data_IF_100434109797
#
_entry.id   IF_100434109797
#
_cell.length_a   1.000
_cell.length_b   1.000
_cell.length_c   1.000
_cell.angle_alpha   90.00
_cell.angle_beta   90.00
_cell.angle_gamma   90.00
#
_symmetry.space_group_name_H-M   'P 1'
#
loop_
_entity.id
_entity.type
_entity.pdbx_description
1 polymer ?
#
# COMPACT_ATOMS: atom_id res chain seq x y z
N UNK A 1 12.90 -15.36 -61.27
CA UNK A 1 12.03 -15.66 -60.07
C UNK A 1 11.45 -17.16 -60.09
N UNK A 2 11.91 -18.18 -59.94
CA UNK A 2 11.61 -19.43 -60.08
C UNK A 2 9.91 -19.75 -59.06
N UNK A 3 9.04 -19.51 -59.67
CA UNK A 3 7.82 -19.71 -59.21
C UNK A 3 7.61 -21.33 -59.15
N UNK A 4 7.57 -21.95 -57.71
CA UNK A 4 7.65 -23.66 -57.86
C UNK A 4 5.61 -23.45 -57.40
N UNK A 5 5.36 -24.15 -58.78
CA UNK A 5 3.98 -24.56 -58.95
C UNK A 5 3.90 -26.01 -57.75
N UNK A 6 3.60 -25.86 -56.45
CA UNK A 6 3.12 -26.81 -55.86
C UNK A 6 1.90 -27.53 -55.77
N UNK A 7 1.93 -29.40 -56.37
CA UNK A 7 0.63 -30.03 -55.74
C UNK A 7 -0.11 -29.72 -55.18
N UNK A 8 -1.57 -29.77 -55.90
CA UNK A 8 -2.39 -29.16 -55.00
C UNK A 8 -2.94 -29.56 -53.52
N UNK A 9 -2.54 -30.54 -53.15
CA UNK A 9 -1.96 -31.26 -51.82
C UNK A 9 -1.21 -30.30 -51.29
N UNK A 10 -0.34 -29.56 -51.56
CA UNK A 10 0.46 -29.14 -50.97
C UNK A 10 -0.77 -27.76 -50.22
N UNK A 11 -1.57 -27.17 -50.81
CA UNK A 11 -2.32 -26.14 -50.46
C UNK A 11 -2.93 -26.56 -49.16
N UNK A 12 -3.31 -27.67 -48.34
CA UNK A 12 -4.10 -27.39 -47.04
C UNK A 12 -2.92 -27.26 -46.38
N UNK A 13 -1.58 -27.83 -46.25
CA UNK A 13 -0.39 -27.65 -45.90
C UNK A 13 0.23 -26.24 -45.49
N UNK A 14 -0.03 -25.67 -46.55
CA UNK A 14 0.20 -24.20 -46.50
C UNK A 14 -0.49 -23.46 -45.73
N UNK A 15 -2.20 -23.79 -45.63
CA UNK A 15 -3.22 -23.44 -45.23
C UNK A 15 -2.80 -23.21 -43.75
N UNK A 16 -2.51 -24.52 -43.20
CA UNK A 16 -2.56 -24.94 -42.02
C UNK A 16 -1.01 -24.04 -41.18
N UNK A 17 0.10 -23.98 -41.93
CA UNK A 17 0.73 -23.13 -41.63
C UNK A 17 0.50 -21.49 -41.24
N UNK A 18 -0.36 -21.27 -42.26
CA UNK A 18 -0.62 -19.87 -41.71
C UNK A 18 -1.29 -19.56 -40.79
N UNK A 19 -2.32 -20.01 -40.84
CA UNK A 19 -3.09 -20.61 -40.05
C UNK A 19 -2.39 -20.57 -38.32
N UNK A 20 -1.32 -21.03 -38.15
CA UNK A 20 -0.61 -21.66 -37.19
C UNK A 20 0.42 -20.57 -36.98
N UNK A 21 1.01 -19.50 -37.65
CA UNK A 21 1.63 -18.15 -38.02
C UNK A 21 0.52 -16.99 -37.33
N UNK A 22 -0.62 -17.38 -38.07
CA UNK A 22 -1.81 -16.07 -37.44
C UNK A 22 -1.93 -16.20 -35.98
N UNK A 23 -1.79 -17.38 -35.63
CA UNK A 23 -2.25 -17.67 -33.80
C UNK A 23 -1.32 -17.30 -32.93
N UNK A 24 -0.02 -17.44 -33.70
CA UNK A 24 1.18 -17.12 -32.84
C UNK A 24 1.64 -15.67 -32.87
N UNK A 25 1.13 -14.92 -34.14
CA UNK A 25 1.11 -13.34 -34.01
C UNK A 25 0.36 -12.70 -32.93
N UNK A 26 -1.19 -13.71 -33.23
CA UNK A 26 -2.03 -12.89 -31.70
C UNK A 26 -1.79 -12.92 -30.55
N UNK A 27 -1.02 -14.29 -30.03
CA UNK A 27 -0.73 -14.84 -28.81
C UNK A 27 0.42 -13.72 -28.28
N UNK A 28 1.33 -13.21 -29.68
CA UNK A 28 2.60 -12.41 -29.41
C UNK A 28 2.36 -10.99 -28.95
N UNK A 29 0.92 -10.42 -30.08
CA UNK A 29 0.12 -9.30 -29.87
C UNK A 29 -0.42 -9.15 -28.45
N UNK A 30 -0.95 -10.44 -28.12
CA UNK A 30 -2.03 -10.43 -26.63
C UNK A 30 -0.85 -10.27 -25.38
N UNK A 31 0.36 -10.57 -25.37
CA UNK A 31 1.14 -10.64 -24.48
C UNK A 31 1.96 -9.52 -24.45
N UNK A 32 2.27 -8.55 -25.69
CA UNK A 32 2.70 -7.17 -25.76
C UNK A 32 2.25 -6.48 -24.64
N UNK A 33 0.17 -6.71 -25.36
CA UNK A 33 -0.80 -5.74 -25.18
C UNK A 33 -0.62 -5.71 -23.18
N UNK A 34 -0.58 -7.28 -22.71
CA UNK A 34 -0.66 -7.32 -21.60
C UNK A 34 0.41 -7.18 -20.39
N UNK A 35 1.91 -7.05 -21.38
CA UNK A 35 2.96 -6.34 -21.08
C UNK A 35 3.32 -4.95 -20.59
N UNK A 36 2.39 -4.31 -21.83
CA UNK A 36 2.38 -3.05 -22.37
C UNK A 36 1.07 -2.50 -21.15
N UNK A 37 0.13 -3.18 -20.74
CA UNK A 37 -0.45 -2.67 -19.77
C UNK A 37 -0.43 -2.93 -18.21
N UNK A 38 0.37 -3.45 -17.74
CA UNK A 38 1.35 -3.92 -16.69
C UNK A 38 2.47 -2.81 -16.27
N UNK A 39 3.19 -2.30 -17.52
CA UNK A 39 4.10 -1.45 -17.57
C UNK A 39 3.42 0.04 -17.76
N UNK A 40 2.66 0.08 -17.90
CA UNK A 40 2.07 1.53 -18.26
C UNK A 40 1.43 1.89 -16.58
N UNK A 41 2.13 2.67 -15.78
CA UNK A 41 2.07 3.32 -14.46
C UNK A 41 0.88 3.89 -15.05
N UNK A 42 -0.01 4.12 -14.86
CA UNK A 42 -1.44 4.73 -14.44
C UNK A 42 -1.37 5.78 -13.50
N UNK A 43 -0.53 5.27 -12.35
CA UNK A 43 -0.68 5.98 -11.67
C UNK A 43 0.63 6.66 -10.52
N UNK A 44 1.82 7.28 -11.38
CA UNK A 44 3.05 7.61 -11.16
C UNK A 44 2.68 9.48 -10.93
N UNK A 45 1.42 9.27 -11.87
CA UNK A 45 1.45 11.07 -12.13
C UNK A 45 0.69 12.15 -10.90
N UNK A 46 -0.47 11.18 -9.98
CA UNK A 46 -0.88 10.94 -8.72
C UNK A 46 -0.08 10.86 -7.62
N UNK A 47 1.26 10.33 -7.70
CA UNK A 47 1.67 10.00 -6.26
C UNK A 47 2.96 10.92 -6.54
N UNK A 48 3.29 11.89 -6.87
CA UNK A 48 4.03 12.92 -7.06
C UNK A 48 3.62 14.28 -7.20
N UNK A 49 2.18 14.65 -7.58
CA UNK A 49 1.19 15.77 -7.12
C UNK A 49 1.21 15.74 -5.85
N UNK A 50 2.11 16.65 -5.01
CA UNK A 50 2.20 17.41 -3.83
C UNK A 50 0.67 17.74 -3.16
N UNK A 51 0.14 16.59 -2.86
CA UNK A 51 -1.13 16.46 -2.32
C UNK A 51 -0.97 17.86 -1.49
N UNK A 52 -1.86 19.45 -2.15
CA UNK A 52 -2.29 20.07 -1.57
C UNK A 52 -3.20 19.68 -1.25
N UNK A 53 -3.24 18.66 0.51
CA UNK A 53 -4.02 17.86 1.02
C UNK A 53 -5.50 19.04 0.98
N UNK A 54 -6.61 18.37 0.47
CA UNK A 54 -8.02 19.26 0.29
C UNK A 54 -8.20 19.22 1.58
N UNK A 55 -8.15 18.20 2.48
CA UNK A 55 -8.17 18.53 3.82
C UNK A 55 -7.65 19.66 4.57
N UNK A 56 -6.02 19.61 4.29
CA UNK A 56 -5.40 21.21 4.89
C UNK A 56 -5.82 22.23 4.62
N UNK A 57 -6.24 22.47 3.37
CA UNK A 57 -6.64 23.67 2.37
C UNK A 57 -8.22 24.47 2.75
N UNK A 58 -9.01 22.87 3.44
CA UNK A 58 -10.55 22.98 4.11
C UNK A 58 -10.27 23.41 5.22
N UNK A 59 -9.13 22.78 6.46
CA UNK A 59 -9.00 23.12 7.55
C UNK A 59 -8.61 24.35 7.12
N UNK A 60 -7.67 25.00 6.80
CA UNK A 60 -6.66 26.42 6.78
C UNK A 60 -7.96 27.41 6.48
N UNK A 61 -8.80 27.39 5.73
CA UNK A 61 -10.02 27.77 4.99
C UNK A 61 -10.92 28.15 5.93
N UNK A 62 -11.50 26.75 6.80
CA UNK A 62 -12.45 27.22 7.80
C UNK A 62 -11.99 27.56 9.52
N UNK A 63 -10.37 27.11 9.35
CA UNK A 63 -9.93 27.83 10.79
C UNK A 63 -9.48 29.71 10.93
N UNK A 64 -9.71 29.99 9.56
CA UNK A 64 -9.53 31.39 9.57
C UNK A 64 -10.16 32.33 10.37
N UNK A 65 -9.64 33.01 11.15
CA UNK A 65 -10.34 34.06 12.72
C UNK A 65 -10.05 33.42 13.78
N UNK A 66 -10.63 34.17 14.61
CA UNK A 66 -10.55 34.30 16.40
C UNK A 66 -11.75 32.84 16.29
N UNK A 67 -11.15 31.66 16.49
CA UNK A 67 -11.75 30.40 17.00
C UNK A 67 -11.04 29.50 18.11
N UNK A 68 -11.97 29.15 18.58
CA UNK A 68 -11.38 28.49 20.19
C UNK A 68 -10.58 26.62 19.74
N UNK A 69 -9.98 25.96 21.02
CA UNK A 69 -9.29 24.87 20.61
C UNK A 69 -10.23 24.08 20.53
N UNK A 70 -11.23 23.90 21.02
CA UNK A 70 -12.29 22.71 20.83
C UNK A 70 -13.07 22.96 19.47
N UNK A 71 -13.20 24.39 18.90
CA UNK A 71 -13.94 24.25 17.72
C UNK A 71 -12.76 23.75 16.37
N UNK A 72 -11.86 24.10 16.78
CA UNK A 72 -10.37 23.73 16.09
C UNK A 72 -10.48 21.84 16.12
N UNK A 73 -10.52 21.85 16.73
CA UNK A 73 -10.61 20.26 17.26
C UNK A 73 -11.83 19.46 16.46
N UNK A 74 -12.91 20.19 16.58
CA UNK A 74 -13.86 19.44 16.41
C UNK A 74 -14.08 19.26 14.71
N UNK A 75 -13.72 20.52 14.52
CA UNK A 75 -13.74 20.99 12.69
C UNK A 75 -12.59 19.73 12.07
N UNK A 76 -11.20 19.22 12.64
CA UNK A 76 -10.56 18.35 12.56
C UNK A 76 -10.95 16.92 12.18
N UNK A 77 -11.72 16.82 12.97
CA UNK A 77 -12.44 15.39 13.58
C UNK A 77 -13.13 15.28 12.40
N UNK A 78 -13.99 16.15 11.95
CA UNK A 78 -15.45 16.08 11.48
C UNK A 78 -14.97 16.02 9.44
N UNK A 79 -13.89 16.40 9.06
CA UNK A 79 -12.96 16.38 7.77
C UNK A 79 -12.41 15.14 8.35
N UNK A 80 -12.20 14.77 8.85
CA UNK A 80 -11.21 13.27 8.95
C UNK A 80 -12.39 12.32 8.40
N UNK A 81 -13.38 12.30 9.49
CA UNK A 81 -14.34 11.00 9.39
C UNK A 81 -15.30 11.55 8.36
N UNK A 82 -15.32 12.80 7.70
CA UNK A 82 -16.09 12.94 6.33
C UNK A 82 -15.29 12.70 4.79
N UNK A 83 -13.63 12.10 5.40
CA UNK A 83 -12.56 11.79 4.63
C UNK A 83 -13.15 9.90 4.28
N UNK A 84 -13.14 9.78 5.67
CA UNK A 84 -12.95 7.98 6.20
C UNK A 84 -14.49 7.55 5.61
N UNK A 85 -15.73 8.03 5.77
CA UNK A 85 -16.61 7.67 5.16
C UNK A 85 -16.67 7.95 3.47
N UNK A 86 -15.92 9.12 3.07
CA UNK A 86 -15.90 8.89 0.96
C UNK A 86 -14.76 7.72 0.57
N UNK A 87 -13.77 7.74 1.81
CA UNK A 87 -13.35 6.49 1.16
C UNK A 87 -13.90 4.97 1.21
N UNK A 88 -14.56 5.14 2.64
CA UNK A 88 -15.32 3.75 2.51
C UNK A 88 -16.50 3.46 1.57
N UNK A 89 -17.15 4.73 1.17
CA UNK A 89 -18.29 4.45 0.18
C UNK A 89 -17.14 4.01 -0.94
N UNK A 90 -16.02 4.90 -1.14
CA UNK A 90 -15.52 4.80 -2.63
C UNK A 90 -14.85 3.09 -2.80
N UNK A 91 -14.68 2.55 -1.56
CA UNK A 91 -13.93 1.05 -1.36
C UNK A 91 -15.43 0.19 -1.81
N UNK A 92 -16.25 0.40 -1.24
CA UNK A 92 -17.82 0.08 -1.03
C UNK A 92 -18.23 -0.55 -2.45
N UNK A 93 -18.38 0.81 -3.18
CA UNK A 93 -18.75 1.06 -4.67
C UNK A 93 -17.88 0.08 -5.34
N UNK A 94 -16.17 0.06 -5.30
CA UNK A 94 -15.64 -0.72 -5.99
C UNK A 94 -15.73 -2.51 -5.91
N UNK A 95 -15.44 -2.45 -4.74
CA UNK A 95 -16.30 -4.23 -4.02
C UNK A 95 -17.25 -3.97 -4.87
N UNK A 96 -18.57 -4.11 -5.05
CA UNK A 96 -19.48 -4.24 -5.55
C UNK A 96 -19.65 -4.01 -7.18
N UNK A 97 -18.73 -3.10 -7.56
CA UNK A 97 -18.66 -3.32 -9.57
C UNK A 97 -17.32 -4.25 -9.49
N UNK A 98 -16.81 -5.07 -8.79
CA UNK A 98 -15.98 -6.56 -8.77
C UNK A 98 -16.76 -7.46 -8.67
N UNK A 99 -17.87 -7.23 -7.73
CA UNK A 99 -18.86 -8.33 -7.68
C UNK A 99 -19.88 -8.66 -8.67
N UNK A 100 -19.87 -7.68 -8.94
CA UNK A 100 -21.43 -7.63 -10.47
C UNK A 100 -19.87 -8.21 -11.82
N UNK A 101 -18.87 -7.64 -11.82
CA UNK A 101 -18.13 -8.04 -13.15
C UNK A 101 -17.99 -9.59 -12.95
N UNK A 102 -17.74 -10.21 -11.50
CA UNK A 102 -17.11 -11.98 -11.29
C UNK A 102 -18.66 -12.43 -12.14
N UNK A 103 -20.12 -11.85 -11.33
CA UNK A 103 -21.08 -12.64 -11.61
C UNK A 103 -21.72 -12.73 -13.14
N UNK A 104 -20.98 -11.41 -13.58
CA UNK A 104 -21.61 -11.51 -14.99
C UNK A 104 -20.64 -12.45 -15.52
N UNK A 105 -19.13 -13.04 -15.58
CA UNK A 105 -18.43 -13.78 -16.30
C UNK A 105 -18.91 -15.19 -15.86
N UNK A 106 -19.32 -15.46 -14.88
CA UNK A 106 -19.76 -16.69 -14.36
C UNK A 106 -21.37 -16.85 -15.49
N UNK A 107 -22.08 -16.05 -15.33
CA UNK A 107 -23.44 -16.25 -16.02
C UNK A 107 -22.88 -16.50 -17.82
N UNK A 108 -21.81 -15.54 -18.35
CA UNK A 108 -21.85 -16.01 -19.60
C UNK A 108 -20.55 -17.45 -19.42
N UNK A 109 -19.95 -17.22 -18.77
CA UNK A 109 -19.30 -19.31 -18.87
C UNK A 109 -20.56 -20.49 -18.86
N UNK A 110 -21.43 -20.20 -17.96
CA UNK A 110 -22.74 -20.87 -17.78
C UNK A 110 -23.83 -20.99 -19.08
N UNK A 111 -23.57 -19.82 -19.96
CA UNK A 111 -24.57 -19.83 -20.81
C UNK A 111 -23.85 -20.48 -22.04
N UNK A 112 -22.78 -20.27 -22.11
CA UNK A 112 -21.72 -21.10 -22.88
C UNK A 112 -21.42 -22.37 -22.78
N UNK A 113 -21.32 -23.05 -21.78
CA UNK A 113 -21.53 -24.83 -21.16
C UNK A 113 -22.95 -25.20 -21.60
N UNK A 114 -24.11 -24.44 -21.38
CA UNK A 114 -25.22 -24.65 -21.60
C UNK A 114 -24.96 -24.96 -23.20
N UNK A 115 -25.00 -23.72 -23.66
CA UNK A 115 -25.25 -23.87 -25.42
C UNK A 115 -24.16 -24.82 -25.83
N UNK A 116 -22.84 -25.19 -25.35
CA UNK A 116 -22.23 -26.40 -25.90
C UNK A 116 -22.68 -27.65 -25.68
N UNK A 117 -23.46 -28.07 -24.69
CA UNK A 117 -24.09 -28.84 -24.21
C UNK A 117 -25.73 -29.10 -24.98
N UNK A 118 -25.79 -27.83 -25.64
CA UNK A 118 -27.31 -28.21 -26.66
C UNK A 118 -26.89 -28.20 -27.72
N UNK A 119 -25.29 -28.56 -28.10
CA UNK A 119 -25.28 -28.80 -29.65
C UNK A 119 -24.84 -30.38 -29.69
N UNK A 120 -25.36 -31.39 -30.18
CA UNK A 120 -25.36 -33.10 -30.36
C UNK A 120 -24.08 -33.36 -31.00
N UNK A 121 -23.01 -32.99 -31.06
CA UNK A 121 -21.63 -32.99 -31.99
C UNK A 121 -20.25 -32.98 -30.91
N UNK A 122 -20.85 -33.15 -29.66
CA UNK A 122 -19.50 -33.15 -28.91
C UNK A 122 -19.57 -34.56 -28.56
N UNK A 123 -18.88 -35.96 -29.16
CA UNK A 123 -18.54 -36.81 -28.04
C UNK A 123 -18.12 -36.64 -27.34
N UNK A 124 -18.46 -37.47 -26.14
CA UNK A 124 -17.53 -37.79 -24.87
C UNK A 124 -16.36 -37.79 -24.79
N UNK A 125 -15.98 -36.62 -24.96
CA UNK A 125 -13.87 -36.01 -24.95
C UNK A 125 -14.06 -35.90 -23.27
N UNK A 126 -13.93 -36.98 -22.13
CA UNK A 126 -13.37 -36.70 -20.92
C UNK A 126 -12.49 -35.58 -21.21
N UNK A 127 -12.46 -34.53 -21.03
CA UNK A 127 -11.37 -33.95 -20.47
C UNK A 127 -11.84 -32.44 -19.35
N UNK A 128 -12.51 -33.59 -18.66
CA UNK A 128 -12.67 -32.82 -17.11
C UNK A 128 -10.72 -32.52 -16.72
N UNK A 129 -10.12 -31.33 -17.31
CA UNK A 129 -9.06 -31.25 -16.48
C UNK A 129 -9.71 -30.01 -15.38
N UNK A 130 -10.12 -30.63 -14.10
CA UNK A 130 -11.07 -30.33 -13.07
C UNK A 130 -9.75 -29.46 -12.29
N UNK A 131 -9.35 -28.11 -12.72
CA UNK A 131 -8.48 -27.26 -11.75
C UNK A 131 -9.41 -26.14 -11.27
N UNK A 132 -10.13 -26.85 -10.36
CA UNK A 132 -10.91 -26.04 -9.46
C UNK A 132 -9.93 -26.16 -7.96
N UNK A 133 -9.61 -25.41 -7.95
CA UNK A 133 -8.83 -25.07 -6.52
C UNK A 133 -10.18 -24.25 -5.57
N UNK A 134 -11.20 -24.98 -4.81
CA UNK A 134 -12.09 -23.94 -4.28
C UNK A 134 -11.99 -24.77 -2.51
N UNK A 135 -11.51 -23.11 -1.79
CA UNK A 135 -11.73 -23.44 -0.07
C UNK A 135 -13.36 -23.56 0.02
N UNK A 136 -13.52 -23.88 0.96
CA UNK A 136 -15.00 -23.76 1.74
C UNK A 136 -15.76 -25.07 1.81
N UNK A 137 -15.63 -25.48 3.21
CA UNK A 137 -16.91 -25.09 4.03
C UNK A 137 -18.15 -25.74 3.46
N UNK A 138 -18.75 -26.51 4.53
CA UNK A 138 -20.44 -27.01 5.48
C UNK A 138 -20.42 -28.12 5.31
N UNK A 139 -21.51 -29.02 5.95
CA UNK A 139 -21.80 -28.84 7.24
C UNK A 139 -23.08 -29.45 7.48
N UNK A 140 -23.48 -30.54 8.52
CA UNK A 140 -24.27 -31.02 9.28
C UNK A 140 -25.01 -32.00 8.33
N UNK A 141 -25.93 -33.37 8.79
CA UNK A 141 -25.66 -34.55 10.03
C UNK A 141 -26.30 -35.55 10.34
N UNK A 142 -25.99 -35.80 11.37
CA UNK A 142 -26.89 -37.32 12.09
C UNK A 142 -27.01 -38.12 11.60
N UNK A 143 -26.39 -39.09 12.32
CA UNK A 143 -26.72 -40.71 12.22
C UNK A 143 -26.32 -41.68 13.68
N UNK A 144 -27.32 -41.99 13.94
CA UNK A 144 -27.00 -42.79 15.55
C UNK A 144 -26.82 -43.73 15.48
N UNK A 145 -26.11 -44.50 16.59
CA UNK A 145 -26.05 -46.06 16.69
C UNK A 145 -24.54 -46.93 16.41
N UNK A 146 -24.01 -47.85 16.93
CA UNK A 146 -24.25 -48.32 17.87
C UNK A 146 -22.92 -49.16 18.02
N UNK A 147 -22.52 -49.08 19.49
CA UNK A 147 -21.57 -50.64 19.82
C UNK A 147 -20.32 -51.78 19.34
N UNK A 148 -19.16 -51.24 19.43
CA UNK A 148 -18.52 -52.69 19.77
C UNK A 148 -17.79 -53.40 18.74
N UNK A 149 -16.16 -53.57 18.61
CA UNK A 149 -15.61 -54.35 18.84
C UNK A 149 -14.54 -54.77 17.68
N UNK A 150 -13.34 -54.44 18.60
CA UNK A 150 -12.20 -55.55 17.76
C UNK A 150 -11.56 -55.55 16.72
N UNK A 151 -10.12 -55.34 16.46
CA UNK A 151 -8.81 -56.19 15.76
C UNK A 151 -9.33 -56.99 14.30
N UNK A 152 -9.14 -56.27 13.29
CA UNK A 152 -7.48 -57.01 12.58
C UNK A 152 -6.76 -56.33 11.62
N UNK A 153 -5.79 -55.98 11.01
CA UNK A 153 -5.03 -56.15 9.98
C UNK A 153 -5.39 -54.89 8.44
N UNK A 154 -4.75 -53.77 8.65
CA UNK A 154 -4.72 -52.70 7.45
C UNK A 154 -3.09 -52.56 7.50
N UNK A 155 -3.19 -52.52 5.90
CA UNK A 155 -0.99 -52.42 5.78
C UNK A 155 -0.90 -50.93 6.16
N UNK A 156 -0.13 -50.19 6.53
CA UNK A 156 0.59 -48.64 6.78
C UNK A 156 0.67 -48.59 5.08
N UNK A 157 -0.32 -47.27 4.42
CA UNK A 157 -0.40 -46.32 3.70
C UNK A 157 0.64 -45.24 3.94
N UNK A 158 2.16 -45.62 3.47
CA UNK A 158 3.78 -44.49 3.98
C UNK A 158 2.98 -43.14 3.23
N UNK A 159 2.48 -42.18 3.60
CA UNK A 159 2.45 -41.13 3.48
C UNK A 159 4.18 -40.59 3.15
N UNK A 160 3.56 -39.89 1.90
CA UNK A 160 5.26 -39.72 1.05
C UNK A 160 5.87 -38.51 1.90
N UNK A 161 5.71 -38.28 3.29
CA UNK A 161 5.80 -37.08 3.89
C UNK A 161 6.66 -37.82 5.22
N UNK A 162 7.66 -38.24 4.95
CA UNK A 162 8.44 -39.14 6.55
C UNK A 162 9.73 -39.55 5.61
N UNK A 163 10.38 -39.15 4.90
CA UNK A 163 11.71 -39.55 4.15
C UNK A 163 12.18 -38.32 3.53
N UNK A 164 12.66 -37.16 4.28
CA UNK A 164 13.98 -35.96 4.06
C UNK A 164 15.02 -35.81 5.19
N UNK A 165 16.04 -36.58 4.33
CA UNK A 165 17.26 -36.32 5.21
C UNK A 165 17.62 -35.14 5.45
N UNK A 166 17.27 -34.72 6.91
CA UNK A 166 18.35 -33.87 7.46
C UNK A 166 19.27 -33.14 6.88
N UNK A 167 19.44 -32.46 6.19
CA UNK A 167 20.80 -32.24 5.38
C UNK A 167 20.68 -31.07 4.15
N UNK A 168 19.55 -31.38 3.76
CA UNK A 168 19.16 -30.38 1.66
C UNK A 168 19.86 -29.12 2.81
N UNK A 169 20.78 -28.08 1.96
CA UNK A 169 21.08 -27.03 2.14
C UNK A 169 19.74 -26.61 1.35
N UNK A 170 19.34 -25.47 1.37
CA UNK A 170 17.63 -24.78 0.87
C UNK A 170 18.65 -24.29 -0.19
N UNK A 171 17.93 -24.73 -1.10
CA UNK A 171 18.22 -24.06 -3.01
C UNK A 171 18.44 -22.63 -2.45
N UNK A 172 19.57 -22.18 -2.29
CA UNK A 172 19.63 -20.86 -2.14
C UNK A 172 20.28 -20.11 -3.61
N UNK A 173 19.63 -19.40 -4.21
CA UNK A 173 20.02 -18.78 -5.88
C UNK A 173 21.96 -17.77 -5.60
N UNK A 174 22.29 -18.48 -6.84
CA UNK A 174 23.45 -18.19 -6.76
C UNK A 174 24.02 -16.30 -6.02
N UNK A 175 24.48 -16.83 -5.02
CA UNK A 175 25.27 -15.19 -4.37
C UNK A 175 25.69 -14.14 -5.24
N UNK A 176 26.28 -14.42 -6.06
CA UNK A 176 26.81 -12.74 -6.91
C UNK A 176 25.32 -12.42 -7.74
N UNK A 177 24.37 -13.33 -7.86
CA UNK A 177 23.47 -12.87 -8.36
C UNK A 177 21.91 -11.58 -7.32
N UNK A 178 22.60 -10.37 -7.86
CA UNK A 178 21.84 -9.37 -7.01
C UNK A 178 19.99 -9.57 -6.77
N UNK A 179 19.85 -10.22 -5.76
CA UNK A 179 18.31 -10.23 -5.82
C UNK A 179 17.81 -8.71 -4.90
N UNK A 180 18.04 -7.91 -4.85
CA UNK A 180 17.28 -6.24 -4.79
C UNK A 180 16.43 -6.03 -4.98
N UNK A 181 15.71 -6.98 -6.04
CA UNK A 181 14.75 -6.25 -7.08
C UNK A 181 13.63 -7.50 -6.49
N UNK A 182 13.91 -8.28 -5.56
CA UNK A 182 12.85 -9.61 -5.49
C UNK A 182 12.23 -9.02 -3.95
N UNK A 183 11.15 -8.90 -3.91
CA UNK A 183 9.89 -8.45 -2.55
C UNK A 183 11.00 -9.20 -1.68
N UNK A 184 11.41 -8.70 -0.23
CA UNK A 184 12.19 -9.69 0.66
C UNK A 184 11.72 -8.79 1.59
N UNK A 185 10.89 -9.95 2.45
CA UNK A 185 10.31 -9.30 3.85
C UNK A 185 11.64 -8.76 4.73
N UNK A 186 12.73 -9.62 4.87
CA UNK A 186 13.79 -9.25 5.99
C UNK A 186 14.43 -7.44 5.46
N UNK A 187 14.64 -7.87 4.49
CA UNK A 187 14.80 -6.23 3.48
C UNK A 187 14.19 -4.98 3.87
N UNK A 188 13.06 -5.31 3.59
CA UNK A 188 11.71 -4.18 3.85
C UNK A 188 11.97 -3.96 5.45
N UNK A 189 11.83 -5.07 6.10
CA UNK A 189 11.64 -4.38 7.88
C UNK A 189 12.97 -4.01 8.27
N UNK A 190 14.42 -4.52 7.87
CA UNK A 190 15.68 -3.84 7.98
C UNK A 190 16.00 -2.31 7.27
N UNK A 191 15.45 -2.11 6.22
CA UNK A 191 15.08 -0.47 5.76
C UNK A 191 14.16 0.58 6.27
N UNK A 192 13.14 -0.26 7.20
CA UNK A 192 12.24 0.21 7.93
C UNK A 192 12.71 1.13 9.61
N UNK A 193 13.50 -0.09 9.72
CA UNK A 193 14.25 -0.16 10.57
C UNK A 193 15.30 1.26 10.72
N UNK A 194 16.01 1.06 9.76
CA UNK A 194 16.85 2.45 9.92
C UNK A 194 16.42 3.41 9.35
N UNK A 195 15.11 3.70 8.62
CA UNK A 195 14.38 4.67 8.48
C UNK A 195 14.10 5.43 9.69
N UNK A 196 13.40 4.49 10.54
CA UNK A 196 12.76 4.84 11.98
C UNK A 196 14.13 5.40 12.88
N UNK A 197 15.52 4.67 12.45
CA UNK A 197 16.77 5.26 13.47
C UNK A 197 17.28 6.43 12.68
N UNK A 198 16.73 7.07 11.49
CA UNK A 198 17.46 8.23 11.05
C UNK A 198 16.24 8.94 11.32
N UNK A 199 14.59 8.75 11.73
CA UNK A 199 13.84 9.73 12.31
C UNK A 199 14.43 10.06 13.59
N UNK A 200 14.60 9.22 14.34
CA UNK A 200 14.82 9.87 15.76
C UNK A 200 16.04 10.63 15.67
N UNK A 201 16.82 9.89 15.17
CA UNK A 201 18.45 10.75 15.25
C UNK A 201 18.32 12.46 14.61
N UNK A 202 17.49 12.14 13.60
CA UNK A 202 16.76 13.77 13.12
C UNK A 202 16.07 14.66 14.13
N UNK A 203 15.18 13.93 14.87
CA UNK A 203 14.46 14.75 16.12
C UNK A 203 15.28 14.91 17.20
N UNK A 204 16.00 14.09 17.25
CA UNK A 204 17.30 14.60 18.21
C UNK A 204 18.37 15.11 17.65
N UNK A 205 18.66 15.62 16.30
CA UNK A 205 19.92 16.47 16.13
C UNK A 205 18.39 18.25 16.21
N UNK A 206 17.76 17.69 16.06
CA UNK A 206 16.46 19.48 15.66
C UNK A 206 16.16 19.76 17.34
N UNK A 207 15.87 18.73 17.97
CA UNK A 207 16.03 18.74 20.12
C UNK A 207 17.02 19.44 20.10
N UNK A 208 18.72 19.11 20.09
CA UNK A 208 19.61 19.74 20.62
C UNK A 208 19.73 20.91 19.74
N UNK A 209 19.49 21.09 18.50
CA UNK A 209 20.11 22.43 17.92
C UNK A 209 18.82 23.68 18.76
N UNK A 210 17.31 23.02 19.09
CA UNK A 210 16.39 23.78 19.44
C UNK A 210 16.96 24.30 21.03
N UNK A 211 17.41 23.38 21.41
CA UNK A 211 17.94 23.00 23.12
C UNK A 211 19.07 24.43 23.23
N UNK A 212 19.86 24.63 22.33
CA UNK A 212 20.95 25.18 21.90
C UNK A 212 21.08 26.73 22.62
N UNK A 213 21.36 27.23 24.13
CA UNK A 213 21.25 28.69 24.71
C UNK A 213 21.97 29.65 23.86
N UNK A 214 20.76 30.77 23.08
CA UNK A 214 21.79 31.72 22.57
C UNK A 214 21.46 33.32 23.69
N UNK A 215 22.75 33.77 23.63
CA UNK A 215 22.14 35.14 23.79
C UNK A 215 22.07 36.34 22.95
N UNK A 216 20.52 36.71 22.76
CA UNK A 216 19.91 37.92 22.04
C UNK A 216 19.85 38.85 22.69
N UNK A 217 20.56 40.29 22.12
CA UNK A 217 20.64 41.55 22.14
C UNK A 217 18.99 42.23 21.54
N UNK A 218 18.96 43.14 22.84
CA UNK A 218 17.56 43.57 21.90
C UNK A 218 17.69 45.27 22.56
N UNK A 219 17.20 45.68 22.03
CA UNK A 219 16.73 47.47 22.22
C UNK A 219 15.77 47.98 22.60
N UNK A 220 15.35 48.88 23.40
CA UNK A 220 13.73 49.30 23.59
C UNK A 220 13.96 50.61 23.63
N UNK A 221 12.79 51.64 23.41
CA UNK A 221 13.02 52.92 23.60
C UNK A 221 11.29 53.51 24.78
N UNK A 222 11.96 54.12 25.61
CA UNK A 222 11.11 54.99 26.03
C UNK A 222 11.23 56.19 26.55
N UNK A 223 11.96 57.30 25.73
CA UNK A 223 12.46 58.32 25.92
C UNK A 223 13.93 58.49 25.87
N UNK A 224 14.30 57.34 26.47
CA UNK A 224 15.73 56.92 25.96
C UNK A 224 16.56 55.75 25.64
N UNK A 225 17.50 55.01 24.84
CA UNK A 225 17.77 54.88 24.40
C UNK A 225 18.37 53.20 25.35
N UNK A 226 17.50 52.19 25.31
CA UNK A 226 18.12 51.03 26.00
C UNK A 226 18.43 49.70 25.67
N UNK A 227 19.81 49.16 25.49
CA UNK A 227 20.30 48.11 25.22
C UNK A 227 20.65 47.11 26.32
N UNK A 228 19.71 45.44 25.60
CA UNK A 228 19.74 44.86 26.62
C UNK A 228 19.99 43.64 26.14
N UNK A 229 20.36 42.20 26.99
CA UNK A 229 20.81 41.24 26.60
C UNK A 229 19.63 39.85 27.28
N UNK A 230 19.11 39.30 26.37
CA UNK A 230 18.80 37.73 27.01
C UNK A 230 19.53 36.48 26.80
N UNK A 231 19.53 35.64 28.03
CA UNK A 231 19.99 34.59 27.40
C UNK A 231 18.73 33.25 27.34
N UNK A 232 18.80 32.18 25.93
CA UNK A 232 17.18 31.54 26.06
C UNK A 232 17.64 30.52 24.95
N UNK A 233 16.92 29.45 25.03
CA UNK A 233 16.90 28.44 23.82
C UNK A 233 16.35 28.99 22.50
N UNK A 234 17.12 28.52 21.53
CA UNK A 234 16.72 28.90 19.94
C UNK A 234 15.80 28.05 19.79
N UNK A 235 14.98 27.55 20.14
CA UNK A 235 13.67 26.53 19.72
C UNK A 235 12.85 27.72 20.68
N UNK A 236 12.91 28.57 21.26
CA UNK A 236 11.58 29.14 22.36
C UNK A 236 10.94 30.09 21.29
N UNK A 237 10.06 30.40 21.26
CA UNK A 237 8.69 31.42 20.62
C UNK A 237 9.45 32.96 20.49
N UNK A 238 8.90 33.64 19.97
CA UNK A 238 9.16 34.92 19.85
C UNK A 238 8.22 35.90 21.26
N UNK A 239 7.20 35.09 21.96
CA UNK A 239 6.26 35.30 22.75
C UNK A 239 7.18 35.13 23.93
N UNK A 240 7.89 33.96 24.03
CA UNK A 240 8.29 33.73 25.09
C UNK A 240 9.40 34.39 25.65
N UNK A 241 10.08 35.00 24.51
CA UNK A 241 11.29 36.26 24.32
C UNK A 241 10.64 37.41 25.01
N UNK A 242 9.94 37.80 23.95
CA UNK A 242 8.95 39.26 24.99
C UNK A 242 8.45 38.93 26.29
N UNK A 243 7.78 38.45 26.44
CA UNK A 243 7.68 37.97 28.12
C UNK A 243 8.88 37.87 28.49
N UNK A 244 10.08 37.40 28.46
CA UNK A 244 10.90 37.21 29.73
C UNK A 244 12.16 38.53 29.60
N UNK A 245 11.67 39.31 28.29
CA UNK A 245 12.30 40.89 28.49
C UNK A 245 11.03 41.86 29.29
N UNK A 246 9.75 41.76 29.29
CA UNK A 246 8.65 42.26 29.91
C UNK A 246 9.25 41.86 31.56
N UNK A 247 9.30 41.10 31.74
CA UNK A 247 9.58 40.36 33.21
C UNK A 247 11.12 41.21 33.64
N UNK A 248 11.79 41.11 33.17
CA UNK A 248 12.89 41.65 33.00
C UNK A 248 13.20 43.37 33.87
N UNK A 249 12.17 43.61 32.56
CA UNK A 249 12.12 45.26 32.59
C UNK A 249 10.91 45.66 33.79
N UNK A 250 10.36 45.11 34.03
CA UNK A 250 9.22 44.76 35.38
C UNK A 250 9.88 44.62 36.99
N UNK A 251 10.74 43.89 36.98
CA UNK A 251 11.71 43.88 38.16
C UNK A 251 12.83 45.04 37.84
N UNK A 252 13.06 45.40 36.96
CA UNK A 252 13.90 46.61 37.39
C UNK A 252 13.33 48.33 37.93
N UNK A 253 11.90 48.47 36.95
CA UNK A 253 11.16 49.25 37.39
C UNK A 253 10.73 49.74 38.87
N UNK A 254 10.32 48.32 39.28
CA UNK A 254 10.32 48.12 40.76
C UNK A 254 10.94 48.70 41.48
N UNK A 255 12.37 47.86 41.14
CA UNK A 255 13.69 48.19 41.80
C UNK A 255 13.49 49.94 41.68
N UNK A 256 13.54 50.36 40.77
CA UNK A 256 14.05 51.91 40.29
C UNK A 256 13.06 52.67 41.62
N UNK A 257 12.04 52.40 41.53
CA UNK A 257 10.73 52.92 42.49
C UNK A 257 11.42 52.76 43.86
N UNK A 258 11.53 51.28 44.52
CA UNK A 258 12.45 51.23 45.87
C UNK A 258 13.20 52.27 46.08
N UNK A 259 13.98 52.56 45.19
CA UNK A 259 15.45 53.62 45.36
C UNK A 259 14.94 54.59 45.82
N UNK A 260 14.25 55.71 45.25
CA UNK A 260 13.70 57.29 45.25
C UNK A 260 12.97 57.30 46.30
N UNK A 261 12.77 56.06 47.17
CA UNK A 261 11.44 56.71 48.37
C UNK A 261 12.64 56.71 49.98
#
# INVERSE_FOLDING_TARGET
>A
MAYYKGAASEGGRAAQLMKRRELAQQEVEFRKKKIEEDLKVSNIEHKFAAHYDAVEQQLKSSTIGLVTLDEMKAKQEDIVREREKKLAQKKEEKDKEKLKALEAKMAEKDRQRRQIKALSFAPDDENEEDDDGEEGDDGKGNDSADSSGREDLKPPKRSWRDQVPSGVKKIRKNPDVDTSFLPDREREEDDNRLREELRQEWAMKQATLKDQEITITFSYWDGSGHRKSVAMKKGNSIYQFLQKCLEMLRKEFQRAEDRDG
#
